data_IF_962584225212
#
_entry.id   IF_962584225212
#
_cell.length_a   1.000
_cell.length_b   1.000
_cell.length_c   1.000
_cell.angle_alpha   90.00
_cell.angle_beta   90.00
_cell.angle_gamma   90.00
#
_symmetry.space_group_name_H-M   'P 1'
#
loop_
_entity.id
_entity.type
_entity.pdbx_description
1 polymer ?
#
# COMPACT_ATOMS: atom_id res chain seq x y z
N UNK A 1 -29.40 -0.15 -25.15
CA UNK A 1 -28.86 -1.20 -25.82
C UNK A 1 -27.92 -0.42 -26.84
N UNK A 2 -26.94 0.03 -26.84
CA UNK A 2 -25.56 -0.57 -26.87
C UNK A 2 -24.21 0.10 -26.07
N UNK A 3 -24.44 1.55 -25.34
CA UNK A 3 -23.32 2.23 -25.09
C UNK A 3 -22.76 2.05 -23.94
N UNK A 4 -23.07 1.26 -22.97
CA UNK A 4 -23.18 1.19 -21.56
C UNK A 4 -21.46 0.26 -21.35
N UNK A 5 -20.96 -0.16 -22.77
CA UNK A 5 -19.99 -1.97 -22.44
C UNK A 5 -18.75 -0.93 -22.59
N UNK A 6 -18.22 -0.06 -22.85
CA UNK A 6 -16.51 0.31 -23.57
C UNK A 6 -16.21 0.89 -22.32
N UNK A 7 -16.97 0.99 -21.21
CA UNK A 7 -15.89 1.71 -20.30
C UNK A 7 -15.82 0.67 -18.67
N UNK A 8 -15.99 -0.55 -19.07
CA UNK A 8 -16.09 -1.63 -17.70
C UNK A 8 -14.98 -3.14 -17.80
N UNK A 9 -14.22 -2.77 -19.16
CA UNK A 9 -13.44 -4.09 -19.52
C UNK A 9 -12.30 -4.20 -18.58
N UNK A 10 -11.46 -2.57 -18.12
CA UNK A 10 -10.92 -2.98 -17.45
C UNK A 10 -10.88 -3.37 -15.80
N UNK A 11 -12.20 -2.82 -15.81
CA UNK A 11 -12.72 -2.79 -13.97
C UNK A 11 -13.00 -4.34 -13.52
N UNK A 12 -13.15 -5.21 -14.30
CA UNK A 12 -13.49 -6.61 -14.01
C UNK A 12 -12.43 -7.31 -13.46
N UNK A 13 -11.24 -7.30 -13.78
CA UNK A 13 -10.11 -7.32 -12.81
C UNK A 13 -9.75 -7.15 -11.69
N UNK A 14 -10.44 -5.93 -11.23
CA UNK A 14 -10.19 -5.29 -9.95
C UNK A 14 -11.16 -6.28 -9.06
N UNK A 15 -11.92 -7.39 -9.18
CA UNK A 15 -12.93 -7.58 -8.83
C UNK A 15 -12.69 -9.04 -7.85
N UNK A 16 -11.09 -9.08 -7.48
CA UNK A 16 -10.79 -10.07 -6.76
C UNK A 16 -9.73 -9.10 -5.97
N UNK A 17 -9.97 -8.67 -4.62
CA UNK A 17 -9.63 -7.59 -3.59
C UNK A 17 -9.37 -8.35 -2.15
N UNK A 18 -8.15 -8.51 -1.85
CA UNK A 18 -7.98 -8.93 -0.09
C UNK A 18 -8.23 -8.13 0.76
N UNK A 19 -8.21 -8.06 1.61
CA UNK A 19 -8.53 -7.19 2.64
C UNK A 19 -7.24 -7.56 4.01
N UNK A 20 -6.17 -6.71 4.25
CA UNK A 20 -5.13 -6.70 4.69
C UNK A 20 -5.04 -5.22 6.15
N UNK A 21 -5.39 -5.62 7.21
CA UNK A 21 -5.59 -5.20 8.84
C UNK A 21 -3.89 -4.61 8.98
N UNK A 22 -4.02 -3.16 9.03
CA UNK A 22 -2.69 -2.47 9.56
C UNK A 22 -2.56 -1.89 10.74
N UNK A 23 -1.70 -1.35 11.08
CA UNK A 23 -1.27 -0.29 12.12
C UNK A 23 -0.58 0.54 11.71
N UNK A 24 -1.25 2.00 11.94
CA UNK A 24 -0.67 3.17 11.61
C UNK A 24 0.91 3.16 12.16
N UNK A 25 2.14 3.80 11.90
CA UNK A 25 3.13 3.43 11.65
C UNK A 25 3.89 2.24 11.58
N UNK A 26 3.41 1.10 11.35
CA UNK A 26 4.36 -0.04 11.02
C UNK A 26 4.74 0.07 9.97
N UNK A 27 5.76 -0.97 9.20
CA UNK A 27 5.75 -1.29 7.57
C UNK A 27 5.44 -2.59 7.70
N UNK A 28 5.01 -1.85 6.54
CA UNK A 28 4.29 -3.45 5.59
C UNK A 28 4.50 -3.89 4.54
N UNK A 29 4.61 -4.88 4.11
CA UNK A 29 4.62 -5.46 2.61
C UNK A 29 3.40 -6.10 1.78
N UNK A 30 3.56 -5.71 0.63
CA UNK A 30 2.73 -6.39 -0.08
C UNK A 30 3.21 -7.21 -0.90
N UNK A 31 3.11 -8.57 -1.75
CA UNK A 31 4.22 -9.72 -2.09
C UNK A 31 2.66 -9.82 -3.90
N UNK A 32 3.34 -10.10 -4.89
CA UNK A 32 2.49 -10.17 -5.52
C UNK A 32 3.16 -11.35 -6.83
N UNK A 33 2.05 -11.97 -7.02
CA UNK A 33 2.36 -13.53 -7.63
C UNK A 33 2.03 -13.77 -9.03
N UNK A 34 2.69 -12.17 -9.82
CA UNK A 34 2.67 -12.49 -11.16
C UNK A 34 4.15 -12.64 -11.16
N UNK A 35 4.60 -13.54 -13.03
CA UNK A 35 6.00 -13.26 -12.92
C UNK A 35 7.32 -12.55 -12.90
N UNK A 36 8.30 -12.83 -12.10
CA UNK A 36 9.21 -11.64 -11.45
C UNK A 36 10.06 -11.37 -11.98
N UNK A 37 9.89 -12.34 -13.67
CA UNK A 37 10.75 -11.89 -15.01
C UNK A 37 10.42 -10.74 -15.57
N UNK A 38 9.20 -10.36 -15.53
CA UNK A 38 8.31 -9.28 -16.17
C UNK A 38 9.19 -7.89 -15.10
N UNK A 39 8.92 -6.78 -16.02
CA UNK A 39 8.52 -5.70 -15.30
C UNK A 39 7.48 -5.23 -14.38
N UNK A 40 7.63 -4.92 -12.97
CA UNK A 40 6.16 -5.30 -12.13
C UNK A 40 6.34 -4.03 -11.58
N UNK A 41 4.49 -3.47 -11.84
CA UNK A 41 4.39 -2.23 -11.91
C UNK A 41 3.80 -2.17 -10.30
N UNK A 42 4.17 -1.54 -8.93
CA UNK A 42 3.17 -1.05 -8.45
C UNK A 42 2.68 0.15 -8.39
N UNK A 43 0.71 -0.64 -8.25
CA UNK A 43 0.25 0.71 -8.40
C UNK A 43 -0.88 1.17 -6.92
N UNK A 44 -1.14 2.60 -6.74
CA UNK A 44 -2.29 2.34 -5.73
C UNK A 44 -3.56 2.93 -6.80
N UNK A 45 -5.06 2.46 -5.86
CA UNK A 45 -5.79 2.84 -6.49
C UNK A 45 -6.47 3.32 -5.66
N UNK A 46 -6.63 5.21 -5.21
CA UNK A 46 -7.10 5.94 -4.17
C UNK A 46 -8.56 6.52 -4.86
N UNK A 47 -9.33 7.08 -4.15
CA UNK A 47 -10.60 7.45 -4.69
C UNK A 47 -11.15 7.67 -6.09
N UNK A 48 -10.73 6.97 -6.70
CA UNK A 48 -10.86 6.14 -8.22
C UNK A 48 -9.96 6.68 -9.07
N UNK A 49 -8.64 7.34 -8.83
CA UNK A 49 -7.97 7.13 -9.46
C UNK A 49 -6.39 5.78 -9.39
N UNK A 50 -6.06 5.25 -10.54
CA UNK A 50 -4.62 4.48 -10.41
C UNK A 50 -3.27 5.23 -10.19
N UNK A 51 -2.66 5.29 -9.45
CA UNK A 51 -1.20 6.03 -9.57
C UNK A 51 -0.25 5.04 -9.42
N UNK A 52 0.70 4.98 -10.21
CA UNK A 52 2.10 4.46 -10.20
C UNK A 52 2.70 5.03 -9.17
N UNK A 53 3.52 3.70 -7.96
CA UNK A 53 4.53 3.89 -7.11
C UNK A 53 5.89 3.47 -7.02
N UNK A 54 5.97 2.16 -7.39
CA UNK A 54 7.55 1.92 -7.92
C UNK A 54 7.48 0.74 -9.25
N UNK A 55 8.37 0.92 -9.18
CA UNK A 55 8.85 -0.08 -10.82
C UNK A 55 9.85 -0.74 -10.30
N UNK A 56 9.72 -2.62 -10.61
CA UNK A 56 10.88 -3.02 -10.19
C UNK A 56 11.01 -3.82 -11.34
N UNK A 57 12.35 -4.85 -11.23
CA UNK A 57 12.50 -5.58 -12.48
C UNK A 57 13.78 -6.44 -11.93
N UNK A 58 13.59 -7.62 -12.59
CA UNK A 58 14.87 -8.64 -12.03
C UNK A 58 15.69 -8.03 -12.65
N UNK A 59 17.07 -8.34 -12.62
CA UNK A 59 17.94 -8.18 -13.26
C UNK A 59 19.30 -9.54 -14.12
N UNK A 60 19.34 -9.84 -14.55
CA UNK A 60 19.90 -11.20 -15.24
C UNK A 60 20.99 -11.76 -14.03
N UNK A 61 21.16 -10.73 -12.76
CA UNK A 61 22.10 -11.47 -11.88
C UNK A 61 21.35 -11.98 -10.92
N UNK A 62 19.90 -12.03 -11.09
CA UNK A 62 18.76 -12.72 -9.59
C UNK A 62 19.12 -11.33 -8.80
N UNK A 63 19.33 -10.12 -8.98
CA UNK A 63 19.30 -8.70 -8.32
C UNK A 63 17.95 -8.18 -8.44
N UNK A 64 17.23 -7.73 -7.61
CA UNK A 64 15.87 -6.68 -7.79
C UNK A 64 16.44 -5.51 -7.81
N UNK A 65 16.06 -4.53 -9.43
CA UNK A 65 16.06 -3.35 -9.54
C UNK A 65 14.84 -2.56 -9.59
N UNK A 66 15.59 -1.37 -8.79
CA UNK A 66 14.28 -0.46 -8.95
C UNK A 66 14.67 0.59 -10.10
N UNK A 67 13.31 0.06 -10.94
CA UNK A 67 13.67 1.30 -12.56
C UNK A 67 12.93 2.33 -12.20
N UNK A 68 12.03 2.50 -10.75
CA UNK A 68 11.40 3.98 -10.75
C UNK A 68 10.78 4.03 -9.33
N UNK A 69 10.57 4.93 -8.23
CA UNK A 69 10.56 5.36 -7.50
C UNK A 69 9.71 6.32 -6.97
N UNK A 70 8.31 6.75 -6.80
CA UNK A 70 7.28 8.06 -6.01
C UNK A 70 7.90 8.63 -5.16
N UNK A 71 8.41 7.83 -3.83
CA UNK A 71 8.59 8.13 -2.84
C UNK A 71 9.84 6.89 -2.41
N UNK A 72 10.97 7.17 -2.29
CA UNK A 72 12.60 6.44 -1.86
C UNK A 72 12.24 6.38 -0.30
N UNK A 73 11.65 7.43 0.26
CA UNK A 73 11.63 7.21 2.08
C UNK A 73 10.65 6.65 2.60
N UNK A 74 9.55 6.06 1.53
CA UNK A 74 8.47 5.62 1.84
C UNK A 74 8.34 4.06 1.40
N UNK A 75 8.34 3.94 0.10
CA UNK A 75 8.32 2.76 -0.78
C UNK A 75 9.43 2.05 -1.16
N UNK A 76 9.45 0.74 -0.78
CA UNK A 76 10.94 0.01 -0.96
C UNK A 76 10.54 -1.02 -2.53
N UNK A 77 11.20 -1.59 -3.21
CA UNK A 77 11.23 -2.68 -3.86
C UNK A 77 11.45 -4.31 -3.16
N UNK A 78 11.05 -5.03 -2.88
CA UNK A 78 11.88 -6.40 -2.09
C UNK A 78 11.54 -7.04 -2.73
N UNK A 79 12.56 -8.49 -3.12
CA UNK A 79 11.97 -9.73 -3.18
C UNK A 79 12.29 -10.52 -2.29
N UNK A 80 11.01 -11.33 -1.97
CA UNK A 80 11.20 -12.77 -0.68
C UNK A 80 10.92 -13.67 -1.85
N UNK A 81 11.20 -15.06 -1.54
CA UNK A 81 11.52 -17.00 -1.51
C UNK A 81 10.92 -16.16 -2.97
N UNK A 82 11.65 -15.90 -4.53
CA UNK A 82 11.61 -15.67 -5.76
C UNK A 82 9.82 -14.86 -5.56
N UNK A 83 9.48 -13.94 -4.88
CA UNK A 83 8.20 -12.99 -5.20
C UNK A 83 8.72 -11.82 -4.90
N UNK A 84 7.88 -11.18 -6.16
CA UNK A 84 8.43 -9.57 -5.68
C UNK A 84 7.16 -8.73 -4.75
N UNK A 85 8.28 -7.46 -3.97
CA UNK A 85 7.00 -6.85 -3.13
C UNK A 85 7.11 -6.01 -3.21
N UNK A 86 6.28 -5.16 -2.41
CA UNK A 86 6.13 -3.09 -2.30
C UNK A 86 6.32 -3.47 -0.80
N UNK A 87 7.56 -2.74 0.00
CA UNK A 87 7.46 -2.22 1.55
C UNK A 87 6.83 -0.85 1.27
N UNK A 88 6.06 -0.85 2.57
CA UNK A 88 5.67 0.50 3.33
C UNK A 88 6.64 1.07 4.57
N UNK A 89 7.11 1.90 4.15
CA UNK A 89 7.79 2.20 5.76
C UNK A 89 6.76 3.20 6.55
N UNK A 90 6.51 3.27 7.94
CA UNK A 90 5.62 3.89 8.73
C UNK A 90 4.18 3.94 7.89
N UNK A 91 2.97 3.44 7.98
CA UNK A 91 1.91 3.91 7.61
C UNK A 91 1.04 4.63 8.10
N UNK A 92 0.91 5.48 7.02
CA UNK A 92 0.04 6.35 7.68
C UNK A 92 -1.69 6.45 7.26
N UNK A 93 -2.50 7.23 7.70
CA UNK A 93 -4.00 7.11 6.88
C UNK A 93 -4.14 7.43 5.33
N UNK A 94 -2.77 8.01 5.00
CA UNK A 94 -3.23 8.38 3.33
C UNK A 94 -2.84 7.13 2.74
N UNK A 95 -2.21 6.11 2.94
CA UNK A 95 -1.71 4.79 2.90
C UNK A 95 -3.36 3.74 2.66
N UNK A 96 -4.12 4.14 3.36
CA UNK A 96 -5.58 2.95 3.50
C UNK A 96 -6.14 2.81 1.86
N UNK A 97 -5.59 2.58 1.03
CA UNK A 97 -5.73 2.57 -0.10
C UNK A 97 -5.86 0.83 -0.41
N UNK A 98 -6.04 0.64 -1.82
CA UNK A 98 -6.23 -0.47 -2.86
C UNK A 98 -4.94 -0.35 -3.54
N UNK A 99 -4.14 -1.67 -3.40
CA UNK A 99 -2.60 -1.49 -3.78
C UNK A 99 -3.05 -3.14 -4.98
N UNK A 100 -2.45 -2.72 -6.15
CA UNK A 100 -2.18 -3.56 -7.19
C UNK A 100 -0.80 -3.88 -7.81
N UNK A 101 -0.04 -5.06 -7.89
CA UNK A 101 0.84 -5.17 -8.57
C UNK A 101 0.42 -5.59 -9.97
N UNK A 102 1.12 -4.79 -11.41
CA UNK A 102 1.18 -5.34 -12.70
C UNK A 102 1.97 -5.78 -13.37
N UNK A 103 1.73 -6.28 -14.53
CA UNK A 103 3.08 -6.54 -15.77
C UNK A 103 2.49 -5.69 -16.73
N UNK A 104 3.39 -5.08 -17.61
CA UNK A 104 2.49 -4.63 -18.85
C UNK A 104 3.32 -5.59 -19.97
N UNK A 105 2.24 -6.06 -20.53
CA UNK A 105 2.11 -6.90 -21.90
C UNK A 105 1.61 -6.10 -22.92
N UNK A 106 1.97 -6.01 -24.42
CA UNK A 106 1.48 -5.49 -25.57
C UNK A 106 1.19 -4.16 -25.50
N UNK A 107 1.25 -3.60 -24.47
CA UNK A 107 0.35 -2.14 -24.06
C UNK A 107 -0.60 -2.18 -23.14
N UNK A 108 -1.18 -3.81 -22.84
CA UNK A 108 -1.95 -4.37 -21.22
C UNK A 108 -1.60 -4.32 -20.01
N UNK A 109 -2.50 -3.52 -19.51
CA UNK A 109 -1.50 -4.12 -17.84
C UNK A 109 -2.65 -5.45 -17.17
N UNK A 110 -1.45 -6.48 -17.27
CA UNK A 110 -2.26 -7.78 -16.51
C UNK A 110 -1.97 -7.47 -14.71
N UNK A 111 -3.06 -7.24 -14.18
CA UNK A 111 -3.40 -7.08 -12.82
C UNK A 111 -3.20 -8.66 -11.91
N UNK A 112 -2.64 -8.48 -10.39
CA UNK A 112 -2.91 -9.14 -9.88
C UNK A 112 -4.08 -9.15 -8.43
N UNK A 113 -4.63 -9.96 -7.97
CA UNK A 113 -5.18 -9.53 -6.54
C UNK A 113 -4.96 -8.12 -5.94
N UNK A 114 -6.36 -7.60 -6.20
CA UNK A 114 -5.61 -6.56 -5.11
C UNK A 114 -5.60 -6.57 -3.55
N UNK A 115 -4.33 -5.72 -2.71
CA UNK A 115 -4.54 -5.53 -1.47
C UNK A 115 -5.56 -4.39 -1.15
N UNK A 116 -6.24 -4.38 -0.35
CA UNK A 116 -6.76 -3.11 0.37
C UNK A 116 -6.25 -3.37 1.72
N UNK A 117 -5.59 -1.70 1.95
CA UNK A 117 -5.11 -1.61 3.31
C UNK A 117 -6.23 -1.19 4.33
N UNK A 118 -6.27 -1.35 5.14
CA UNK A 118 -7.52 -1.11 6.27
C UNK A 118 -7.15 -1.01 7.79
N UNK A 119 -7.19 -0.18 8.83
CA UNK A 119 -6.20 0.20 10.31
C UNK A 119 -7.98 -0.37 10.90
N UNK A 120 -7.94 -0.70 12.02
CA UNK A 120 -8.67 -0.77 12.88
C UNK A 120 -9.19 0.97 13.58
N UNK A 121 -8.15 1.41 13.39
CA UNK A 121 -8.17 3.16 14.13
C UNK A 121 -8.95 3.63 13.21
N UNK A 122 -9.45 3.41 11.65
CA UNK A 122 -9.82 3.90 10.70
C UNK A 122 -11.72 3.99 11.15
N UNK A 123 -11.69 2.74 11.16
CA UNK A 123 -13.00 2.37 11.33
C UNK A 123 -13.45 2.76 12.87
N UNK A 124 -12.78 3.06 13.40
CA UNK A 124 -12.82 3.44 14.74
C UNK A 124 -12.70 4.97 14.68
N UNK A 125 -13.32 6.24 14.81
CA UNK A 125 -13.05 7.24 14.63
C UNK A 125 -12.18 7.86 15.03
N UNK A 126 -11.83 7.31 16.09
CA UNK A 126 -11.28 7.71 17.91
C UNK A 126 -9.59 7.30 17.88
N UNK A 127 -8.96 7.02 16.60
CA UNK A 127 -7.28 7.03 16.58
C UNK A 127 -6.40 7.98 17.52
N UNK A 128 -7.20 9.15 16.80
CA UNK A 128 -6.29 10.84 16.90
C UNK A 128 -6.71 11.06 18.24
N UNK A 129 -8.04 10.96 18.67
CA UNK A 129 -8.37 11.59 19.91
C UNK A 129 -7.66 10.68 21.03
N UNK A 130 -7.25 9.30 21.02
CA UNK A 130 -6.14 8.37 21.90
C UNK A 130 -4.97 8.71 21.92
N UNK A 131 -4.52 9.01 20.77
CA UNK A 131 -2.73 9.28 20.74
C UNK A 131 -2.99 11.12 21.31
N UNK A 132 -3.49 11.64 21.07
CA UNK A 132 -3.64 13.27 21.94
C UNK A 132 -3.90 13.03 23.06
N UNK A 133 -4.75 12.16 24.03
CA UNK A 133 -4.58 11.96 24.80
C UNK A 133 -3.66 11.32 25.86
N UNK A 134 -3.15 10.35 25.00
CA UNK A 134 -1.97 9.71 25.57
C UNK A 134 -0.70 10.63 25.98
N UNK A 135 -0.32 11.43 25.13
CA UNK A 135 0.50 12.71 25.12
C UNK A 135 0.41 13.88 26.03
N UNK A 136 -1.28 13.94 26.44
CA UNK A 136 -1.31 14.48 27.41
C UNK A 136 -1.48 13.96 29.00
N UNK A 137 -1.62 12.72 28.97
CA UNK A 137 -1.32 11.87 30.20
C UNK A 137 0.11 11.91 31.01
N UNK A 138 0.86 11.65 30.14
CA UNK A 138 2.47 11.56 30.07
C UNK A 138 2.74 13.35 30.28
N UNK A 139 1.92 14.16 30.29
CA UNK A 139 2.54 15.57 30.46
C UNK A 139 1.94 15.67 32.02
N UNK A 140 0.89 15.26 32.67
CA UNK A 140 0.24 15.65 34.07
C UNK A 140 0.61 14.93 34.99
N UNK A 141 1.67 13.59 34.88
CA UNK A 141 1.30 13.16 36.22
C UNK A 141 3.19 13.84 37.02
N UNK A 142 3.45 14.80 36.85
CA UNK A 142 4.57 15.68 37.17
C UNK A 142 4.33 16.82 38.24
N UNK A 143 2.73 17.15 37.79
CA UNK A 143 2.44 18.70 38.46
C UNK A 143 1.69 18.29 39.42
N UNK A 144 1.47 17.52 40.64
CA UNK A 144 0.77 17.56 42.03
C UNK A 144 1.51 17.45 43.14
N UNK A 145 2.48 17.77 43.80
CA UNK A 145 2.94 17.97 44.85
C UNK A 145 3.62 19.57 45.59
N UNK A 146 2.16 19.87 45.65
CA UNK A 146 2.17 20.86 46.18
C UNK A 146 1.26 21.50 46.99
N UNK A 147 0.75 20.34 48.07
CA UNK A 147 -0.87 20.85 49.02
C UNK A 147 -0.08 21.74 49.96
N UNK A 148 -0.93 23.15 50.20
CA UNK A 148 -0.90 24.18 51.09
C UNK A 148 -0.84 23.38 52.73
#
# INVERSE_FOLDING_TARGET
>A
CFLSALLVSPLKHLEAVELKEVKLGETVALMCNLSFYSEIHWLKMSEGRLMALVVTRLKHTGELSVVWNYNETHFEGLMEKQTTGLRMLHVSTSDLATYYCATSYQKHLNFDKGVQLYSKCELLQNCLVRLFQANIKVGLEHFYLVIV
#
